data_IF_255659012153
#
_entry.id   IF_255659012153
#
_cell.length_a   1.000
_cell.length_b   1.000
_cell.length_c   1.000
_cell.angle_alpha   90.00
_cell.angle_beta   90.00
_cell.angle_gamma   90.00
#
_symmetry.space_group_name_H-M   'P 1'
#
loop_
_entity.id
_entity.type
_entity.pdbx_description
1 polymer ?
#
# COMPACT_ATOMS: atom_id res chain seq x y z
N UNK A 1 13.11 -16.05 -3.71
CA UNK A 1 13.24 -15.02 -2.73
C UNK A 1 11.86 -14.69 -2.25
N UNK A 2 11.25 -14.84 -0.94
CA UNK A 2 10.03 -14.27 -0.55
C UNK A 2 10.11 -13.37 0.43
N UNK A 3 9.41 -11.95 0.16
CA UNK A 3 8.98 -11.07 0.84
C UNK A 3 7.71 -10.83 1.86
N UNK A 4 8.02 -10.32 2.70
CA UNK A 4 6.13 -10.17 3.73
C UNK A 4 6.20 -9.08 3.67
N UNK A 5 5.16 -8.73 2.79
CA UNK A 5 4.60 -6.82 2.39
C UNK A 5 3.69 -6.33 3.28
N UNK A 6 3.89 -4.95 4.26
CA UNK A 6 2.69 -4.38 4.71
C UNK A 6 2.24 -2.96 4.31
N UNK A 7 1.16 -2.91 4.21
CA UNK A 7 0.73 -1.44 3.96
C UNK A 7 -0.80 -0.99 4.86
N UNK A 8 -0.60 -0.11 5.29
CA UNK A 8 -1.71 -0.14 5.93
C UNK A 8 -1.89 2.07 5.98
N UNK A 9 -1.41 2.55 5.35
CA UNK A 9 -1.06 3.73 4.99
C UNK A 9 -2.76 5.04 5.19
N UNK A 10 -3.34 4.43 4.70
CA UNK A 10 -4.87 4.43 4.81
C UNK A 10 -6.06 3.98 5.51
N UNK A 11 -6.57 3.60 4.48
CA UNK A 11 -8.32 2.81 5.36
C UNK A 11 -8.26 1.14 5.19
N UNK A 12 -7.43 0.53 4.49
CA UNK A 12 -7.12 -1.01 4.39
C UNK A 12 -6.06 -1.48 4.92
N UNK A 13 -6.30 -2.19 5.81
CA UNK A 13 -4.84 -3.10 6.53
C UNK A 13 -4.43 -4.40 5.28
N UNK A 14 -3.42 -4.13 4.86
CA UNK A 14 -3.33 -5.58 3.84
C UNK A 14 -1.98 -6.05 4.01
N UNK A 15 -1.33 -7.44 3.88
CA UNK A 15 -0.12 -8.33 3.98
C UNK A 15 -0.37 -8.94 2.95
N UNK A 16 0.67 -8.98 2.62
CA UNK A 16 1.34 -10.08 1.25
C UNK A 16 1.88 -10.25 1.30
N UNK A 17 2.61 -11.98 0.71
CA UNK A 17 3.61 -12.64 0.61
C UNK A 17 3.85 -12.78 -0.82
N UNK A 18 4.66 -12.29 -1.69
CA UNK A 18 5.45 -12.32 -2.92
C UNK A 18 6.67 -12.95 -3.23
N UNK A 19 6.84 -14.04 -4.00
CA UNK A 19 7.98 -14.53 -4.36
C UNK A 19 8.19 -14.06 -5.39
N UNK A 20 9.93 -13.64 -5.61
CA UNK A 20 10.75 -13.50 -6.67
C UNK A 20 9.91 -12.23 -7.55
N UNK A 21 9.59 -11.31 -7.02
CA UNK A 21 9.21 -10.15 -7.40
C UNK A 21 8.10 -10.36 -7.82
N UNK A 22 7.51 -11.10 -8.26
CA UNK A 22 6.31 -11.17 -9.24
C UNK A 22 5.27 -12.20 -8.95
N UNK A 23 5.35 -13.21 -8.36
CA UNK A 23 4.35 -14.08 -7.69
C UNK A 23 3.93 -13.64 -6.64
N UNK A 24 2.70 -13.04 -6.74
CA UNK A 24 1.73 -13.06 -4.87
C UNK A 24 1.52 -14.77 -4.85
N UNK A 25 1.69 -15.16 -3.85
CA UNK A 25 1.43 -16.14 -3.04
C UNK A 25 0.24 -15.94 -2.35
N UNK A 26 -0.05 -14.48 -1.41
CA UNK A 26 -1.08 -14.32 -0.58
C UNK A 26 -1.50 -12.46 -0.67
N UNK A 27 -2.23 -12.57 -0.74
CA UNK A 27 -2.49 -11.28 -0.59
C UNK A 27 -4.02 -10.83 0.58
N UNK A 28 -3.98 -10.68 1.78
CA UNK A 28 -5.33 -10.40 2.53
C UNK A 28 -5.42 -8.84 2.46
N UNK A 29 -6.57 -8.22 2.36
CA UNK A 29 -6.89 -7.03 2.51
C UNK A 29 -8.35 -7.06 3.26
N UNK A 30 -8.35 -6.09 5.02
CA UNK A 30 -9.06 -5.75 5.49
C UNK A 30 -9.21 -4.57 5.55
N UNK A 31 -10.32 -4.24 4.25
CA UNK A 31 -11.17 -2.81 4.25
C UNK A 31 -11.95 -2.16 5.27
N UNK A 32 -11.83 -0.61 5.58
CA UNK A 32 -12.14 0.08 6.77
C UNK A 32 -13.75 1.07 5.66
N UNK A 33 -13.60 0.36 4.67
CA UNK A 33 -14.88 1.24 3.77
C UNK A 33 -16.24 1.07 4.18
N UNK A 34 -16.45 0.63 5.13
CA UNK A 34 -18.28 0.17 5.92
C UNK A 34 -18.20 1.31 7.12
N UNK A 35 -16.93 1.38 7.94
CA UNK A 35 -17.02 2.22 8.96
C UNK A 35 -17.03 3.58 8.29
N UNK A 36 -15.93 3.91 7.55
CA UNK A 36 -15.39 5.15 7.12
C UNK A 36 -17.04 5.87 6.23
N UNK A 37 -17.78 5.19 5.41
CA UNK A 37 -18.99 5.39 4.70
C UNK A 37 -19.79 6.21 6.08
N UNK A 38 -20.13 5.94 7.38
CA UNK A 38 -20.89 6.35 8.27
C UNK A 38 -20.21 7.83 8.53
N UNK A 39 -19.13 8.52 8.50
CA UNK A 39 -18.56 9.75 8.37
C UNK A 39 -18.37 10.14 6.88
N UNK A 40 -18.85 9.82 5.86
CA UNK A 40 -18.41 10.41 4.45
C UNK A 40 -17.20 10.68 3.97
N UNK A 41 -16.26 9.63 4.71
CA UNK A 41 -14.77 9.65 4.61
C UNK A 41 -13.84 9.14 5.34
N UNK A 42 -13.01 9.03 5.37
CA UNK A 42 -11.57 8.61 6.18
C UNK A 42 -11.43 9.49 7.32
N UNK A 43 -12.13 8.75 8.75
CA UNK A 43 -11.26 9.58 9.89
C UNK A 43 -9.94 9.06 10.16
N UNK A 44 -8.99 9.39 10.17
CA UNK A 44 -7.72 8.72 10.30
C UNK A 44 -6.92 8.46 11.65
N UNK A 45 -8.47 8.86 12.95
CA UNK A 45 -8.01 8.25 14.15
C UNK A 45 -8.66 6.90 14.24
N UNK A 46 -9.86 6.78 13.69
CA UNK A 46 -10.61 5.82 13.41
C UNK A 46 -9.89 4.48 12.84
N UNK A 47 -9.31 5.24 11.75
CA UNK A 47 -8.52 3.85 10.84
C UNK A 47 -7.06 3.67 11.80
N UNK A 48 -6.16 4.05 12.19
CA UNK A 48 -5.18 3.84 13.14
C UNK A 48 -5.83 2.49 13.78
N UNK A 49 -7.01 2.69 14.80
CA UNK A 49 -7.39 2.07 15.91
C UNK A 49 -7.55 0.41 14.86
N UNK A 50 -8.62 1.09 14.17
CA UNK A 50 -8.86 -0.09 13.36
C UNK A 50 -7.38 -1.15 12.40
N UNK A 51 -6.61 -0.73 12.20
CA UNK A 51 -5.43 -1.33 11.97
C UNK A 51 -4.86 -1.57 13.26
N UNK A 52 -4.82 -1.25 14.17
CA UNK A 52 -3.89 -1.98 15.58
C UNK A 52 -5.16 -3.67 15.75
N UNK A 53 -6.17 -3.40 15.51
CA UNK A 53 -7.35 -4.72 16.07
C UNK A 53 -6.71 -5.95 14.54
N UNK A 54 -6.81 -5.15 13.23
CA UNK A 54 -6.54 -6.35 12.14
C UNK A 54 -5.09 -6.44 11.77
N UNK A 55 -4.24 -5.85 12.22
CA UNK A 55 -2.78 -6.22 11.69
C UNK A 55 -2.38 -7.85 12.11
N UNK A 56 -2.37 -8.00 12.88
CA UNK A 56 -2.61 -9.13 13.44
C UNK A 56 -2.94 -10.47 12.98
N UNK A 57 -4.35 -10.30 12.86
CA UNK A 57 -5.32 -11.61 12.19
C UNK A 57 -5.31 -11.29 10.27
N UNK A 58 -4.65 -10.31 10.09
CA UNK A 58 -4.16 -10.40 8.01
C UNK A 58 -3.18 -10.63 8.29
N UNK A 59 -2.10 -10.44 9.17
CA UNK A 59 -0.87 -11.24 9.00
C UNK A 59 -0.96 -12.63 8.87
N UNK A 60 -1.61 -13.22 10.15
CA UNK A 60 -1.29 -14.54 10.31
C UNK A 60 -2.24 -15.36 8.81
N UNK A 61 -3.02 -14.88 8.80
CA UNK A 61 -4.00 -15.17 7.67
C UNK A 61 -2.85 -15.25 6.25
N UNK A 62 -2.08 -14.16 6.43
CA UNK A 62 -1.28 -13.97 4.80
C UNK A 62 -0.54 -15.09 4.75
N UNK A 63 0.25 -15.59 5.61
CA UNK A 63 0.81 -16.71 5.83
C UNK A 63 0.61 -17.63 5.67
N UNK A 64 -0.60 -18.55 6.02
CA UNK A 64 -1.16 -19.86 5.69
C UNK A 64 -1.61 -19.78 4.64
N UNK A 65 -2.02 -18.42 4.12
CA UNK A 65 -2.74 -18.66 2.63
C UNK A 65 -1.69 -18.80 2.13
N UNK A 66 -0.46 -18.00 2.35
CA UNK A 66 0.84 -18.72 1.07
C UNK A 66 1.25 -19.76 1.48
N UNK A 67 1.14 -20.57 2.25
CA UNK A 67 1.50 -21.45 2.95
C UNK A 67 2.91 -21.68 3.37
N UNK A 68 3.11 -20.71 4.13
CA UNK A 68 4.53 -20.03 4.25
C UNK A 68 4.63 -20.03 6.04
N UNK A 69 5.78 -20.19 6.46
CA UNK A 69 5.66 -19.50 7.81
C UNK A 69 6.64 -18.12 8.21
N UNK A 70 6.81 -17.98 8.92
CA UNK A 70 7.91 -16.39 9.14
C UNK A 70 9.30 -16.91 8.79
N UNK A 71 10.12 -17.83 8.97
CA UNK A 71 10.86 -18.41 8.68
C UNK A 71 11.32 -18.65 7.38
N UNK A 72 10.45 -18.50 6.21
CA UNK A 72 10.29 -18.91 4.80
C UNK A 72 10.85 -17.62 4.53
N UNK A 73 10.62 -16.59 4.94
CA UNK A 73 10.67 -14.90 4.61
C UNK A 73 11.88 -14.19 4.55
N UNK A 74 12.46 -13.98 3.34
CA UNK A 74 13.26 -13.22 3.42
C UNK A 74 13.96 -12.20 3.78
N UNK A 75 12.70 -11.31 3.71
CA UNK A 75 12.64 -9.95 3.60
C UNK A 75 11.11 -9.42 3.96
N UNK A 76 11.31 -8.49 4.92
CA UNK A 76 9.83 -7.38 5.41
C UNK A 76 9.71 -6.23 4.38
N UNK A 77 8.68 -5.86 4.10
CA UNK A 77 8.75 -4.97 3.23
C UNK A 77 7.38 -4.04 3.81
N UNK A 78 7.36 -2.80 3.93
CA UNK A 78 6.17 -2.24 4.67
C UNK A 78 6.60 -0.56 4.04
N UNK A 79 5.11 -0.38 4.16
CA UNK A 79 5.32 1.13 3.34
C UNK A 79 4.71 2.27 4.28
N UNK A 80 6.20 2.93 4.58
CA UNK A 80 6.51 3.76 5.37
C UNK A 80 5.53 5.74 5.09
N UNK A 81 5.73 6.05 3.74
CA UNK A 81 5.53 7.35 2.96
C UNK A 81 4.75 7.13 1.71
N UNK A 82 3.86 8.31 1.02
CA UNK A 82 2.86 9.12 2.39
C UNK A 82 1.85 8.32 2.58
N UNK A 83 1.03 8.76 3.34
CA UNK A 83 -0.12 8.47 4.17
C UNK A 83 -0.80 8.78 6.17
N UNK A 84 -1.65 8.29 5.77
CA UNK A 84 -1.97 9.04 7.39
C UNK A 84 -1.15 8.46 8.75
N UNK A 85 -0.76 9.62 9.28
CA UNK A 85 0.84 8.83 10.34
C UNK A 85 0.28 8.32 10.94
N UNK A 86 -0.64 8.15 11.81
CA UNK A 86 -0.95 7.24 12.72
C UNK A 86 -1.19 5.60 12.49
N UNK A 87 -1.68 5.84 11.04
CA UNK A 87 -1.61 4.44 10.18
C UNK A 87 -0.76 3.65 9.83
N UNK A 88 0.36 4.26 9.20
CA UNK A 88 1.50 4.08 8.97
C UNK A 88 2.22 3.41 10.11
N UNK A 89 2.13 4.24 11.48
CA UNK A 89 3.04 3.78 12.53
C UNK A 89 2.74 2.35 12.86
N UNK A 90 1.08 2.27 12.71
CA UNK A 90 1.12 0.69 13.02
C UNK A 90 1.56 -0.03 12.14
N UNK A 91 1.61 -0.60 10.78
CA UNK A 91 2.17 -1.01 9.99
C UNK A 91 4.07 -0.80 10.24
N UNK A 92 4.37 0.26 10.06
CA UNK A 92 5.86 -0.09 10.41
C UNK A 92 6.14 -0.28 11.76
N UNK A 93 5.55 -0.29 12.76
CA UNK A 93 5.90 -0.88 14.16
C UNK A 93 5.64 -2.18 14.33
N UNK A 94 4.75 -2.98 13.52
CA UNK A 94 4.51 -4.30 13.38
C UNK A 94 5.61 -4.93 12.64
N UNK A 95 5.64 -4.36 11.55
CA UNK A 95 6.71 -4.54 10.34
C UNK A 95 8.36 -4.61 10.76
N UNK A 96 8.85 -3.56 11.81
CA UNK A 96 10.32 -3.63 12.46
C UNK A 96 9.92 -4.30 13.75
N UNK A 97 9.32 -4.65 14.61
CA UNK A 97 9.31 -5.52 15.36
C UNK A 97 9.08 -7.13 15.02
N UNK A 98 8.41 -7.60 14.02
CA UNK A 98 8.70 -8.94 13.33
C UNK A 98 10.66 -8.99 12.94
N UNK A 99 10.75 -7.74 12.56
CA UNK A 99 12.16 -7.65 11.95
C UNK A 99 13.24 -7.90 12.88
N UNK A 100 13.10 -7.28 13.79
CA UNK A 100 13.90 -7.26 15.08
C UNK A 100 14.00 -8.63 15.70
N UNK A 101 12.82 -9.52 15.66
CA UNK A 101 12.69 -10.40 16.80
C UNK A 101 13.44 -11.75 15.85
N UNK A 102 12.93 -11.69 14.53
CA UNK A 102 13.12 -12.79 13.90
C UNK A 102 15.12 -12.21 12.77
N UNK A 103 15.37 -11.14 12.86
CA UNK A 103 16.38 -10.89 12.37
C UNK A 103 16.50 -10.83 10.91
N UNK A 104 15.29 -10.66 10.43
CA UNK A 104 14.74 -10.47 9.14
C UNK A 104 14.80 -9.33 8.77
N UNK A 105 15.65 -8.85 7.20
CA UNK A 105 15.60 -7.44 6.93
C UNK A 105 14.24 -6.97 6.64
N UNK A 106 14.51 -5.33 7.03
CA UNK A 106 13.27 -4.42 6.78
C UNK A 106 13.48 -3.75 5.52
N UNK A 107 12.89 -3.54 5.10
CA UNK A 107 12.65 -2.52 3.25
C UNK A 107 11.70 -1.34 3.39
N UNK A 108 11.80 -0.37 3.73
CA UNK A 108 10.86 0.83 3.81
C UNK A 108 10.62 1.10 2.44
N UNK A 109 9.08 0.81 1.99
CA UNK A 109 8.34 1.43 0.82
C UNK A 109 7.73 2.56 0.53
N UNK A 110 7.88 3.72 -0.50
CA UNK A 110 7.18 4.60 -0.77
C UNK A 110 5.65 3.69 -1.84
N UNK A 111 4.22 4.26 -0.72
CA UNK A 111 3.02 4.31 -1.31
C UNK A 111 2.51 4.22 -2.50
N UNK A 112 3.15 5.04 -3.17
CA UNK A 112 3.03 5.42 -4.87
C UNK A 112 3.72 4.47 -5.80
N UNK A 113 5.13 4.39 -5.40
CA UNK A 113 5.92 3.00 -5.87
C UNK A 113 5.04 2.15 -5.91
N UNK A 114 4.59 1.54 -4.74
CA UNK A 114 4.07 0.46 -4.62
C UNK A 114 2.72 0.18 -5.79
N UNK A 115 1.73 1.55 -5.85
CA UNK A 115 0.95 0.99 -6.58
C UNK A 115 1.80 1.36 -8.24
N UNK A 116 2.75 1.62 -8.60
CA UNK A 116 3.33 1.78 -9.67
C UNK A 116 3.69 0.93 -9.95
N UNK A 117 4.52 -0.04 -9.31
CA UNK A 117 4.60 -1.21 -9.47
C UNK A 117 3.68 -2.63 -8.98
N UNK A 118 2.80 -2.34 -9.13
CA UNK A 118 1.43 -3.46 -9.15
C UNK A 118 1.31 -3.39 -10.30
N UNK A 119 1.12 -2.31 -11.39
CA UNK A 119 1.28 -2.93 -12.43
C UNK A 119 2.26 -3.77 -13.32
N UNK A 120 3.63 -4.08 -12.53
CA UNK A 120 4.60 -5.07 -13.04
C UNK A 120 3.85 -6.37 -12.85
N UNK A 121 2.79 -6.60 -11.78
CA UNK A 121 3.26 -8.10 -11.05
C UNK A 121 2.48 -8.93 -12.50
N UNK A 122 1.26 -8.55 -13.19
CA UNK A 122 0.25 -8.99 -13.06
C UNK A 122 0.43 -8.71 -15.24
N UNK A 123 1.38 -7.84 -15.89
CA UNK A 123 2.13 -7.64 -16.69
C UNK A 123 2.72 -7.60 -17.06
N UNK A 124 3.61 -7.63 -18.40
CA UNK A 124 4.97 -7.46 -19.06
C UNK A 124 4.76 -5.97 -19.15
N UNK A 125 5.35 -5.08 -18.61
CA UNK A 125 5.54 -3.44 -18.66
C UNK A 125 6.98 -3.31 -19.54
N UNK A 126 6.73 -2.53 -20.92
CA UNK A 126 7.83 -2.16 -21.31
C UNK A 126 8.33 -0.85 -20.74
N UNK A 127 9.34 -0.78 -20.98
CA UNK A 127 10.58 0.62 -20.40
C UNK A 127 10.99 1.28 -21.64
N UNK A 128 11.31 2.49 -21.57
CA UNK A 128 10.19 4.01 -20.76
C UNK A 128 8.84 3.59 -21.09
N UNK A 129 8.35 4.09 -19.56
CA UNK A 129 6.90 4.40 -20.16
C UNK A 129 6.58 5.24 -19.16
N UNK A 130 5.18 5.96 -19.31
CA UNK A 130 4.50 6.79 -18.86
C UNK A 130 3.73 6.40 -17.31
N UNK A 131 3.66 6.56 -16.24
CA UNK A 131 2.39 6.50 -14.94
C UNK A 131 1.88 7.26 -14.80
N UNK A 132 0.36 7.39 -14.97
CA UNK A 132 -0.27 8.30 -14.02
C UNK A 132 -1.08 7.69 -13.32
N UNK A 133 -0.62 8.40 -11.57
CA UNK A 133 -1.35 7.88 -10.39
C UNK A 133 -2.59 8.83 -10.35
N UNK A 134 -3.76 8.07 -10.08
CA UNK A 134 -4.90 9.21 -9.89
C UNK A 134 -5.52 8.47 -8.53
N UNK A 135 -5.56 9.19 -7.46
CA UNK A 135 -6.26 8.25 -6.05
C UNK A 135 -7.00 9.46 -5.27
N UNK A 136 -7.86 9.42 -4.58
CA UNK A 136 -8.29 10.19 -3.42
C UNK A 136 -7.37 11.50 -3.08
N UNK A 137 -5.98 10.96 -2.92
CA UNK A 137 -4.87 12.21 -2.04
C UNK A 137 -4.05 12.75 -3.23
N UNK A 138 -3.50 12.21 -4.36
CA UNK A 138 -2.37 11.81 -5.01
C UNK A 138 -2.86 11.71 -6.61
N UNK A 139 -2.22 12.78 -7.52
CA UNK A 139 -2.65 12.97 -8.67
C UNK A 139 -1.37 13.32 -9.47
N UNK A 140 -0.74 12.36 -9.71
CA UNK A 140 1.00 12.70 -10.09
C UNK A 140 1.02 11.84 -11.53
N UNK A 141 1.75 12.40 -12.66
CA UNK A 141 2.47 11.83 -13.44
C UNK A 141 3.92 11.43 -13.56
N UNK A 142 4.28 10.14 -13.93
CA UNK A 142 6.06 9.72 -13.19
C UNK A 142 6.64 9.56 -14.80
N UNK A 143 7.84 9.95 -15.55
CA UNK A 143 8.46 8.47 -15.57
C UNK A 143 9.28 7.54 -15.47
N UNK A 144 9.43 6.56 -16.04
CA UNK A 144 10.07 5.16 -15.52
C UNK A 144 10.70 4.65 -16.75
N UNK A 145 12.16 4.85 -16.11
CA UNK A 145 12.99 3.98 -17.45
C UNK A 145 13.81 2.90 -16.54
N UNK A 146 14.57 1.92 -17.42
CA UNK A 146 15.38 1.09 -16.87
C UNK A 146 16.60 1.29 -17.03
N UNK A 147 17.61 1.56 -16.34
CA UNK A 147 19.32 1.87 -16.28
C UNK A 147 19.91 0.86 -15.66
N UNK A 148 20.73 -0.08 -16.70
CA UNK A 148 21.63 -0.56 -15.96
C UNK A 148 21.66 -1.93 -14.81
N UNK A 149 19.74 -2.75 -15.09
CA UNK A 149 19.12 -3.51 -14.03
C UNK A 149 18.32 -2.51 -12.67
N UNK A 150 18.30 -1.06 -12.64
CA UNK A 150 18.13 -0.16 -11.88
C UNK A 150 16.59 0.70 -12.50
N UNK A 151 15.57 0.81 -11.70
CA UNK A 151 14.56 1.14 -11.97
C UNK A 151 13.99 2.68 -11.55
N UNK A 152 14.53 3.78 -12.87
CA UNK A 152 14.47 5.18 -12.10
C UNK A 152 13.23 5.97 -12.19
N UNK A 153 12.76 6.59 -11.52
CA UNK A 153 11.49 7.17 -11.76
C UNK A 153 11.90 9.00 -11.47
N UNK A 154 11.09 9.08 -12.24
CA UNK A 154 11.18 11.02 -12.78
C UNK A 154 9.73 11.07 -12.32
N UNK A 155 9.68 12.29 -11.06
CA UNK A 155 8.43 13.24 -11.35
C UNK A 155 7.69 13.66 -12.28
N UNK A 156 7.18 14.15 -12.94
CA UNK A 156 6.83 14.81 -14.30
C UNK A 156 6.01 16.02 -14.39
N UNK A 157 5.12 15.57 -13.00
CA UNK A 157 4.12 16.94 -12.92
C UNK A 157 3.52 16.31 -11.31
N UNK A 158 2.57 16.77 -11.11
CA UNK A 158 1.59 16.55 -9.18
C UNK A 158 0.40 17.70 -9.65
N UNK A 159 -0.15 17.13 -9.42
CA UNK A 159 -1.66 18.22 -9.25
C UNK A 159 -1.32 19.48 -7.96
N UNK A 160 -1.40 20.73 -8.14
CA UNK A 160 -1.58 21.88 -7.10
C UNK A 160 -2.49 22.06 -5.87
N UNK A 161 -3.63 21.62 -6.24
CA UNK A 161 -4.39 21.14 -4.87
C UNK A 161 -4.70 20.04 -5.06
N UNK A 162 -6.45 19.63 -5.42
CA UNK A 162 -7.34 18.95 -5.20
C UNK A 162 -6.57 17.70 -5.75
N UNK A 163 -6.67 16.55 -4.92
CA UNK A 163 -6.65 15.54 -5.82
C UNK A 163 -7.70 14.94 -6.50
N UNK A 164 -7.90 14.29 -8.20
CA UNK A 164 -8.55 13.63 -8.62
C UNK A 164 -9.75 13.20 -8.02
N UNK A 165 -9.50 12.03 -6.93
CA UNK A 165 -10.70 11.52 -6.39
C UNK A 165 -11.09 12.17 -5.55
N UNK A 166 -10.46 13.29 -4.73
CA UNK A 166 -10.84 14.49 -3.57
C UNK A 166 -12.01 14.96 -4.31
N UNK A 167 -11.78 15.40 -5.63
CA UNK A 167 -12.61 16.22 -6.48
C UNK A 167 -13.73 15.73 -6.51
N UNK A 168 -13.97 14.23 -7.13
CA UNK A 168 -15.22 13.27 -7.33
C UNK A 168 -15.61 13.67 -5.82
N UNK A 169 -14.91 13.31 -4.46
CA UNK A 169 -15.67 13.19 -3.72
C UNK A 169 -15.91 14.19 -3.08
N UNK A 170 -15.86 15.66 -3.27
CA UNK A 170 -16.45 16.96 -3.29
C UNK A 170 -17.59 16.48 -3.89
N UNK A 171 -17.47 16.55 -5.35
CA UNK A 171 -18.46 16.63 -6.13
C UNK A 171 -19.77 15.37 -6.56
N UNK A 172 -19.49 14.56 -6.02
CA UNK A 172 -20.13 13.42 -5.17
C UNK A 172 -20.92 13.94 -3.93
N UNK A 173 -20.79 14.34 -3.08
CA UNK A 173 -21.19 15.14 -1.80
C UNK A 173 -22.06 16.25 -2.11
N UNK A 174 -21.79 17.26 -3.21
CA UNK A 174 -22.83 18.31 -3.27
C UNK A 174 -23.75 17.36 -4.33
N UNK A 175 -23.71 16.45 -5.59
CA UNK A 175 -24.63 15.68 -5.67
C UNK A 175 -25.95 14.74 -5.09
N UNK A 176 -25.57 14.63 -3.83
CA UNK A 176 -25.99 13.61 -2.48
C UNK A 176 -25.82 12.41 -2.58
N UNK A 177 -24.63 11.95 -3.57
CA UNK A 177 -24.42 10.42 -3.83
C UNK A 177 -23.91 10.03 -2.95
N UNK A 178 -23.77 8.97 -2.61
CA UNK A 178 -23.44 8.02 -1.39
C UNK A 178 -21.78 7.75 -1.55
N UNK A 179 -21.15 8.26 -0.76
CA UNK A 179 -19.30 7.46 0.03
C UNK A 179 -19.10 5.66 -0.02
N UNK A 180 -18.38 5.19 -0.56
CA UNK A 180 -17.34 5.64 -1.97
C UNK A 180 -18.42 5.33 -3.03
#
# INVERSE_FOLDING_TARGET
>A
MKILAFETSCDETSVAVVEDGTKVLSNIISTQINIHKEYGGVVPEIASRHHIENILPVFNEALERAGCRLDDIDYIAVTNTPGLIGSLLVGLMFAKSLSYANNIPLIPVNHITGHIFSNFIENDVELPAVSLVVSGGHTNLYYIEQENEKINMELLGETLDDAVGETYDKVARILELPYP
#
